data_IF_799528636102
#
_entry.id   IF_799528636102
#
_cell.length_a   1.000
_cell.length_b   1.000
_cell.length_c   1.000
_cell.angle_alpha   90.00
_cell.angle_beta   90.00
_cell.angle_gamma   90.00
#
_symmetry.space_group_name_H-M   'P 1'
#
loop_
_entity.id
_entity.type
_entity.pdbx_description
1 polymer ?
#
# COMPACT_ATOMS: atom_id res chain seq x y z
N UNK A 1 -12.33 8.29 -4.26
CA UNK A 1 -11.65 8.43 -5.35
C UNK A 1 -10.92 6.79 -5.72
N UNK A 2 -10.93 6.00 -6.23
CA UNK A 2 -10.24 5.05 -6.76
C UNK A 2 -9.09 4.90 -8.05
N UNK A 3 -8.19 4.10 -7.46
CA UNK A 3 -7.10 3.94 -8.76
C UNK A 3 -7.35 2.52 -9.43
N UNK A 4 -7.11 2.22 -9.95
CA UNK A 4 -6.77 1.29 -11.11
C UNK A 4 -5.62 0.71 -11.29
N UNK A 5 -5.39 -0.41 -10.54
CA UNK A 5 -3.74 -1.20 -10.94
C UNK A 5 -3.63 -2.25 -11.55
N UNK A 6 -2.54 -2.74 -12.19
CA UNK A 6 -2.19 -4.06 -12.56
C UNK A 6 -1.65 -4.76 -11.62
N UNK A 7 -3.02 -5.78 -11.20
CA UNK A 7 -3.14 -7.32 -10.90
C UNK A 7 -2.14 -8.63 -11.17
N UNK A 8 -1.97 -8.97 -10.76
CA UNK A 8 -1.38 -10.46 -11.20
C UNK A 8 -2.40 -11.16 -12.70
N UNK A 9 -1.87 -11.41 -13.57
CA UNK A 9 -2.14 -11.71 -15.03
C UNK A 9 -3.15 -10.85 -15.67
N UNK A 10 -2.50 -9.24 -15.59
CA UNK A 10 -3.29 -8.64 -15.94
C UNK A 10 -4.66 -8.22 -15.74
N UNK A 11 -5.10 -8.86 -14.57
CA UNK A 11 -6.05 -8.34 -13.40
C UNK A 11 -6.38 -6.80 -13.17
N UNK A 12 -7.50 -5.87 -13.30
CA UNK A 12 -7.86 -5.05 -12.92
C UNK A 12 -7.92 -4.83 -11.31
N UNK A 13 -6.70 -4.18 -10.36
CA UNK A 13 -7.12 -4.21 -9.16
C UNK A 13 -7.48 -2.57 -8.46
N UNK A 14 -8.52 -2.53 -7.94
CA UNK A 14 -9.22 -1.08 -7.73
C UNK A 14 -9.08 -0.90 -6.33
N UNK A 15 -7.73 0.64 -6.02
CA UNK A 15 -7.37 0.53 -4.71
C UNK A 15 -8.25 1.95 -4.12
N UNK A 16 -9.04 1.86 -3.39
CA UNK A 16 -9.81 2.87 -2.48
C UNK A 16 -8.81 3.59 -1.79
N UNK A 17 -8.88 4.87 -1.73
CA UNK A 17 -8.41 5.58 -0.91
C UNK A 17 -9.42 5.85 0.06
N UNK A 18 -9.04 6.50 1.10
CA UNK A 18 -10.03 6.79 2.61
C UNK A 18 -9.63 8.46 2.42
N UNK A 19 -11.13 8.96 2.52
CA UNK A 19 -11.47 10.67 2.70
C UNK A 19 -10.19 11.22 2.92
N UNK A 20 -9.99 10.88 4.52
CA UNK A 20 -8.54 11.52 4.80
C UNK A 20 -7.39 11.66 3.72
N UNK A 21 -6.83 10.28 3.30
CA UNK A 21 -5.67 10.63 1.91
C UNK A 21 -6.04 11.19 1.04
N UNK A 22 -7.56 11.43 0.32
CA UNK A 22 -7.77 12.12 -0.88
C UNK A 22 -7.76 13.15 -0.36
N UNK A 23 -8.36 13.90 0.89
CA UNK A 23 -7.67 15.65 1.48
C UNK A 23 -6.24 15.85 1.30
N UNK A 24 -5.31 14.78 1.32
CA UNK A 24 -3.69 14.83 1.50
C UNK A 24 -3.16 14.69 0.31
N UNK A 25 -3.63 14.13 -0.87
CA UNK A 25 -3.58 14.63 -2.30
C UNK A 25 -4.14 15.31 -2.78
N UNK A 26 -5.29 16.19 -2.77
CA UNK A 26 -5.68 17.12 -2.91
C UNK A 26 -4.81 18.11 -2.61
N UNK A 27 -3.99 18.45 -1.65
CA UNK A 27 -3.31 19.08 -0.82
C UNK A 27 -1.92 19.15 -1.80
N UNK A 28 -1.31 18.05 -1.90
CA UNK A 28 -0.67 17.90 -3.19
C UNK A 28 -0.25 18.33 -4.10
N UNK A 29 -2.35 18.04 -4.86
CA UNK A 29 -2.24 18.72 -6.42
C UNK A 29 -2.14 19.76 -6.47
N UNK A 30 -2.24 20.33 -4.91
CA UNK A 30 -2.34 22.28 -5.37
C UNK A 30 -1.30 22.70 -5.19
N UNK A 31 -0.53 22.27 -4.72
CA UNK A 31 1.15 22.98 -4.95
C UNK A 31 2.08 22.56 -6.12
N UNK A 32 1.39 21.95 -6.48
CA UNK A 32 2.62 20.47 -7.33
C UNK A 32 2.75 21.80 -8.62
N UNK A 33 2.50 22.78 -9.29
CA UNK A 33 3.32 23.01 -10.12
C UNK A 33 4.21 24.11 -9.50
N UNK A 34 4.17 24.23 -8.57
CA UNK A 34 5.28 24.56 -7.95
C UNK A 34 6.61 24.05 -7.80
N UNK A 35 6.60 23.45 -7.60
CA UNK A 35 7.49 22.14 -7.30
C UNK A 35 7.67 20.61 -8.30
N UNK A 36 7.55 20.43 -9.23
CA UNK A 36 7.34 19.18 -10.10
C UNK A 36 6.89 19.73 -11.38
N UNK A 37 7.50 19.49 -12.66
CA UNK A 37 7.76 19.76 -13.88
C UNK A 37 6.48 19.04 -14.89
N UNK A 38 5.97 20.03 -15.50
CA UNK A 38 4.47 19.82 -15.94
C UNK A 38 3.96 18.47 -16.97
N UNK A 39 5.55 18.61 -17.43
CA UNK A 39 5.88 17.17 -17.86
C UNK A 39 6.06 15.93 -17.03
N UNK A 40 5.97 15.93 -15.99
CA UNK A 40 6.30 14.62 -15.10
C UNK A 40 4.60 14.29 -14.72
N UNK A 41 4.28 12.91 -15.03
CA UNK A 41 2.84 12.58 -14.97
C UNK A 41 2.47 12.16 -13.60
N UNK A 42 3.16 11.80 -13.11
CA UNK A 42 3.28 10.86 -11.61
C UNK A 42 2.78 11.31 -10.37
N UNK A 43 1.79 11.06 -10.25
CA UNK A 43 1.24 11.32 -8.84
C UNK A 43 2.61 11.83 -7.77
N UNK A 44 3.08 10.62 -7.05
CA UNK A 44 4.51 10.85 -6.39
C UNK A 44 5.48 11.44 -7.06
N UNK A 45 5.53 12.32 -7.70
CA UNK A 45 6.86 12.76 -8.51
C UNK A 45 7.74 13.04 -7.74
N UNK A 46 8.79 12.68 -8.58
CA UNK A 46 10.50 13.29 -8.10
C UNK A 46 10.51 14.85 -8.51
N UNK A 47 10.19 15.71 -7.65
CA UNK A 47 10.51 17.46 -7.82
C UNK A 47 11.37 17.87 -8.61
N UNK A 48 12.78 16.76 -8.61
CA UNK A 48 13.65 17.26 -9.40
C UNK A 48 13.65 16.55 -10.98
N UNK A 49 12.83 16.17 -11.26
CA UNK A 49 13.03 15.19 -12.80
C UNK A 49 11.97 15.39 -13.39
N UNK A 50 11.96 15.43 -14.86
CA UNK A 50 11.38 15.31 -16.12
C UNK A 50 9.98 14.13 -15.95
N UNK A 51 10.40 12.69 -15.56
CA UNK A 51 9.75 11.52 -16.13
C UNK A 51 9.83 10.32 -14.54
N UNK A 52 10.25 10.84 -13.59
CA UNK A 52 10.56 10.32 -12.28
C UNK A 52 9.63 10.49 -11.30
N UNK A 53 9.16 9.09 -10.94
CA UNK A 53 8.54 8.88 -9.77
C UNK A 53 9.89 8.78 -8.33
N UNK A 54 9.38 9.03 -7.17
CA UNK A 54 9.50 8.76 -5.64
C UNK A 54 9.64 7.46 -5.67
N UNK A 55 10.89 6.48 -5.12
CA UNK A 55 11.17 5.52 -4.87
C UNK A 55 10.53 5.39 -3.33
N UNK A 56 9.59 4.87 -3.34
CA UNK A 56 8.48 4.16 -1.88
C UNK A 56 10.07 3.39 -1.06
N UNK A 57 10.81 2.55 -1.15
CA UNK A 57 11.67 1.81 -0.70
C UNK A 57 12.42 2.51 0.29
N UNK A 58 13.65 3.46 -0.49
CA UNK A 58 14.60 5.38 -0.08
C UNK A 58 13.33 6.15 0.63
N UNK A 59 12.38 6.02 0.38
CA UNK A 59 11.84 6.49 1.64
C UNK A 59 11.31 6.27 2.70
N UNK A 60 11.02 5.01 2.42
CA UNK A 60 10.77 4.52 3.94
C UNK A 60 11.83 4.19 4.64
N UNK A 61 12.65 4.30 4.11
CA UNK A 61 14.30 3.67 4.54
C UNK A 61 14.84 5.09 5.31
N UNK A 62 14.32 6.30 4.67
CA UNK A 62 15.05 7.56 5.38
C UNK A 62 13.82 7.92 6.53
N UNK A 63 12.72 7.61 6.51
CA UNK A 63 11.34 7.88 7.37
C UNK A 63 11.92 6.81 8.55
N UNK A 64 12.76 6.05 8.28
CA UNK A 64 12.95 4.78 9.57
C UNK A 64 14.06 5.45 10.05
N UNK A 65 15.34 5.74 9.30
CA UNK A 65 16.36 6.61 10.17
C UNK A 65 15.84 7.61 11.00
N UNK A 66 15.17 8.54 10.22
CA UNK A 66 14.42 9.90 10.99
C UNK A 66 13.66 9.89 12.08
N UNK A 67 13.16 8.79 12.43
CA UNK A 67 12.25 7.95 13.40
C UNK A 67 12.76 7.93 14.40
N UNK A 68 14.01 7.36 15.00
CA UNK A 68 15.06 6.97 16.15
C UNK A 68 14.69 5.59 16.47
N UNK A 69 13.68 4.91 15.58
CA UNK A 69 13.38 3.11 15.89
C UNK A 69 14.85 2.60 15.96
N UNK A 70 14.41 1.68 16.83
CA UNK A 70 16.14 0.61 16.71
C UNK A 70 16.07 0.20 15.82
N UNK A 71 15.28 -0.60 15.67
CA UNK A 71 15.25 -1.55 13.88
C UNK A 71 14.86 -0.90 12.55
N UNK A 72 15.54 -0.50 12.10
CA UNK A 72 15.63 0.61 10.86
C UNK A 72 14.82 -0.48 9.69
N UNK A 73 16.19 -1.57 9.56
CA UNK A 73 16.09 -2.53 8.52
C UNK A 73 14.69 -3.36 8.47
N UNK A 74 13.82 -3.19 9.44
CA UNK A 74 12.82 -4.00 9.44
C UNK A 74 11.18 -2.94 8.64
N UNK A 75 11.91 -1.93 8.52
CA UNK A 75 10.48 -0.85 7.73
C UNK A 75 10.69 -0.97 6.64
N UNK A 76 10.67 -2.31 6.16
CA UNK A 76 10.42 -2.81 5.08
C UNK A 76 8.85 -2.61 3.99
N UNK A 77 8.86 -2.50 3.22
CA UNK A 77 6.89 -2.23 2.37
C UNK A 77 6.85 -3.87 2.19
N UNK A 78 7.44 -5.22 2.46
CA UNK A 78 6.65 -6.10 2.25
C UNK A 78 7.05 -6.56 4.04
N UNK A 79 7.35 -6.29 4.86
CA UNK A 79 7.02 -6.19 6.58
C UNK A 79 6.25 -5.62 6.95
N UNK A 80 6.08 -4.41 6.42
CA UNK A 80 4.82 -3.32 6.64
C UNK A 80 3.29 -3.90 5.86
N UNK A 81 3.84 -5.04 4.83
CA UNK A 81 2.35 -5.38 3.90
C UNK A 81 2.10 -6.84 4.92
N UNK A 82 2.95 -7.34 5.85
CA UNK A 82 2.56 -8.89 6.52
C UNK A 82 1.91 -8.44 7.84
N UNK A 83 2.94 -7.20 8.66
CA UNK A 83 2.52 -6.68 9.49
C UNK A 83 0.59 -6.42 9.56
N UNK A 84 0.20 -5.76 8.13
CA UNK A 84 -1.16 -5.33 7.74
C UNK A 84 -1.78 -6.76 7.58
N UNK A 85 -1.26 -7.43 6.98
CA UNK A 85 -2.07 -8.87 6.65
C UNK A 85 -2.37 -9.34 7.85
N UNK A 86 -1.67 -9.49 9.01
CA UNK A 86 -1.85 -9.83 10.12
C UNK A 86 -3.10 -9.29 11.03
N UNK A 87 -2.32 -8.23 11.23
CA UNK A 87 -3.40 -7.36 12.09
C UNK A 87 -4.68 -7.88 11.33
N UNK A 88 -4.97 -7.41 10.19
CA UNK A 88 -6.20 -7.61 9.49
C UNK A 88 -7.06 -9.19 9.89
N UNK A 89 -6.42 -9.99 9.99
CA UNK A 89 -6.46 -11.55 10.31
C UNK A 89 -6.91 -11.69 12.14
N UNK A 90 -7.00 -10.93 12.96
CA UNK A 90 -6.53 -10.29 14.39
C UNK A 90 -7.76 -10.04 14.56
N UNK A 91 -8.40 -9.03 13.18
CA UNK A 91 -9.27 -8.19 13.60
C UNK A 91 -10.70 -9.09 13.66
N UNK A 92 -11.03 -10.09 13.27
CA UNK A 92 -11.74 -11.10 12.58
C UNK A 92 -13.29 -10.41 11.81
N UNK A 93 -12.25 -9.73 10.51
CA UNK A 93 -12.95 -8.85 9.33
C UNK A 93 -14.04 -10.12 9.10
N UNK A 94 -14.95 -10.30 8.34
CA UNK A 94 -15.97 -11.25 7.75
C UNK A 94 -15.68 -11.56 6.21
N UNK A 95 -15.95 -12.64 6.21
CA UNK A 95 -15.26 -13.20 4.96
C UNK A 95 -15.12 -12.78 3.61
N UNK A 96 -16.39 -11.76 3.39
CA UNK A 96 -15.97 -10.80 2.19
C UNK A 96 -15.12 -10.10 2.10
N UNK A 97 -15.30 -9.41 3.47
CA UNK A 97 -14.43 -8.64 3.64
C UNK A 97 -12.64 -9.12 3.87
N UNK A 98 -12.37 -9.85 4.21
CA UNK A 98 -10.93 -10.44 4.28
C UNK A 98 -10.62 -11.04 2.78
N UNK A 99 -12.12 -11.37 1.91
CA UNK A 99 -11.57 -11.40 0.65
C UNK A 99 -11.17 -10.75 -0.74
N UNK A 100 -11.81 -9.53 0.15
CA UNK A 100 -11.45 -8.10 -0.43
C UNK A 100 -10.13 -7.39 -0.42
N UNK A 101 -9.79 -7.52 1.11
CA UNK A 101 -8.48 -7.63 1.53
C UNK A 101 -7.14 -8.32 1.02
N UNK A 102 -7.78 -9.56 0.45
CA UNK A 102 -6.36 -10.67 -0.11
C UNK A 102 -6.25 -9.98 -1.43
N UNK A 103 -7.15 -9.72 -2.42
CA UNK A 103 -7.16 -9.21 -3.76
C UNK A 103 -6.53 -8.18 -3.64
N UNK A 104 -6.51 -7.19 -2.29
CA UNK A 104 -6.21 -5.87 -2.19
C UNK A 104 -4.48 -6.22 -2.00
N UNK A 105 -3.96 -7.21 -1.49
CA UNK A 105 -2.61 -7.69 -1.01
C UNK A 105 -1.86 -8.01 -2.02
N UNK A 106 -3.04 -8.43 -3.35
CA UNK A 106 -2.42 -9.05 -4.32
C UNK A 106 -2.05 -10.70 -4.17
N UNK A 107 -2.87 -11.21 -2.89
CA UNK A 107 -2.74 -13.24 -2.51
C UNK A 107 -3.46 -13.13 -3.25
N UNK A 108 -3.77 -14.93 -3.47
CA UNK A 108 -5.00 -15.62 -3.99
C UNK A 108 -4.98 -16.53 -3.29
N UNK A 109 -6.33 -16.78 -2.23
CA UNK A 109 -6.48 -17.58 -1.35
C UNK A 109 -6.00 -18.79 -1.37
N UNK A 110 -4.79 -19.50 -1.48
CA UNK A 110 -4.67 -20.48 -0.82
C UNK A 110 -3.70 -20.90 0.18
N UNK A 111 -4.54 -21.01 1.57
CA UNK A 111 -5.16 -21.92 2.04
C UNK A 111 -6.13 -21.75 3.27
N UNK A 112 -7.07 -21.47 3.05
CA UNK A 112 -7.99 -21.21 4.26
C UNK A 112 -9.21 -22.88 4.23
N UNK A 113 -8.35 -23.99 3.96
CA UNK A 113 -9.19 -25.00 4.28
C UNK A 113 -8.91 -25.91 5.59
N UNK A 114 -7.31 -25.60 5.79
CA UNK A 114 -6.78 -26.38 6.88
C UNK A 114 -6.65 -26.01 7.84
N UNK A 115 -6.63 -24.72 8.74
CA UNK A 115 -7.46 -24.66 9.81
C UNK A 115 -8.28 -24.72 10.42
N UNK A 116 -9.74 -25.03 9.78
CA UNK A 116 -10.90 -25.47 10.51
C UNK A 116 -10.77 -26.62 11.10
N UNK A 117 -10.33 -27.33 10.55
CA UNK A 117 -10.24 -28.84 10.80
C UNK A 117 -9.57 -29.56 11.95
N UNK A 118 -8.70 -28.85 12.35
CA UNK A 118 -8.10 -29.01 13.82
C UNK A 118 -8.29 -28.34 14.95
N UNK A 119 -9.89 -27.73 15.11
CA UNK A 119 -10.45 -27.51 15.80
C UNK A 119 -12.05 -28.35 16.47
N UNK A 120 -11.79 -29.19 15.66
CA UNK A 120 -13.01 -30.24 15.90
C UNK A 120 -12.59 -31.82 16.06
N UNK A 121 -12.09 -32.29 16.69
CA UNK A 121 -12.01 -33.44 17.69
C UNK A 121 -11.90 -33.14 18.96
#
# INVERSE_FOLDING_TARGET
>A
MAVLTGGKGSKPVAILFPKNIQSLIDIMLSVRSECVPESNEYLFANPKTENRWLSGYHVLKKLAQESGVSNKDLFTSTRLRKQIATVLQVMNIGETEMEQFANFMGHTRKTHEEYYRQVSN
#
